data_IF_316736237540
#
_entry.id   IF_316736237540
#
_cell.length_a   1.000
_cell.length_b   1.000
_cell.length_c   1.000
_cell.angle_alpha   90.00
_cell.angle_beta   90.00
_cell.angle_gamma   90.00
#
_symmetry.space_group_name_H-M   'P 1'
#
loop_
_entity.id
_entity.type
_entity.pdbx_description
1 polymer ?
#
# COMPACT_ATOMS: atom_id res chain seq x y z
N UNK A 1 27.90 -0.89 -1.16
CA UNK A 1 26.39 -2.08 -1.66
C UNK A 1 24.87 -1.42 -2.22
N UNK A 2 24.41 -1.55 -2.97
CA UNK A 2 23.66 -1.22 -3.88
C UNK A 2 21.88 -1.32 -2.74
N UNK A 3 21.51 -1.66 -1.73
CA UNK A 3 20.19 -2.39 -1.92
C UNK A 3 19.49 -2.51 -2.80
N UNK A 4 19.16 -3.87 -2.68
CA UNK A 4 18.42 -4.43 -3.57
C UNK A 4 16.70 -3.94 -3.57
N UNK A 5 16.59 -3.30 -4.45
CA UNK A 5 15.07 -2.54 -4.39
C UNK A 5 14.04 -4.07 -4.05
N UNK A 6 13.32 -3.77 -3.01
CA UNK A 6 12.21 -4.55 -2.58
C UNK A 6 10.79 -3.56 -3.30
N UNK A 7 9.80 -5.10 -3.45
CA UNK A 7 8.21 -4.42 -3.53
C UNK A 7 7.80 -4.11 -1.46
N UNK A 8 7.44 -3.16 -2.00
CA UNK A 8 6.36 -2.44 -0.30
C UNK A 8 5.55 -2.36 -1.01
N UNK A 9 4.13 -2.83 0.16
CA UNK A 9 2.68 -2.49 0.04
C UNK A 9 2.85 -1.69 0.98
N UNK A 10 1.71 -0.32 0.60
CA UNK A 10 1.40 0.38 2.08
C UNK A 10 0.34 0.52 1.85
N UNK A 11 0.00 1.46 3.11
CA UNK A 11 -2.15 1.95 2.89
C UNK A 11 -1.54 3.60 3.75
N UNK A 12 -2.99 4.17 3.77
CA UNK A 12 -2.93 5.04 4.73
C UNK A 12 -4.33 5.05 4.91
N UNK A 13 -4.36 5.56 6.44
CA UNK A 13 -5.67 5.81 7.28
C UNK A 13 -5.88 7.73 7.17
N UNK A 14 -7.23 8.68 6.70
CA UNK A 14 -6.88 9.46 6.69
C UNK A 14 -8.50 10.12 7.71
N UNK A 15 -8.23 11.30 7.99
CA UNK A 15 -9.40 12.00 9.16
C UNK A 15 -10.29 12.60 7.95
N UNK A 16 -10.65 12.50 6.62
CA UNK A 16 -11.79 12.75 5.72
C UNK A 16 -11.32 11.72 4.63
N UNK A 17 -12.25 11.65 3.52
CA UNK A 17 -12.16 11.83 2.00
C UNK A 17 -12.11 13.23 1.65
N UNK A 18 -11.98 14.49 1.72
CA UNK A 18 -12.08 15.82 1.23
C UNK A 18 -10.97 16.31 1.30
N UNK A 19 -10.77 17.17 0.89
CA UNK A 19 -9.82 17.94 -0.05
C UNK A 19 -8.86 18.65 0.98
N UNK A 20 -9.08 18.75 2.12
CA UNK A 20 -8.34 18.99 3.40
C UNK A 20 -7.99 18.11 4.07
N UNK A 21 -7.78 16.87 3.60
CA UNK A 21 -7.62 15.51 4.50
C UNK A 21 -6.36 15.54 4.98
N UNK A 22 -5.97 14.71 5.84
CA UNK A 22 -4.56 14.33 5.76
C UNK A 22 -4.59 13.04 6.76
N UNK A 23 -3.16 12.62 6.62
CA UNK A 23 -3.05 11.07 7.21
C UNK A 23 -3.12 11.52 8.69
N UNK A 24 -3.33 9.82 9.14
CA UNK A 24 -3.59 10.21 10.61
C UNK A 24 -2.86 8.28 10.89
N UNK A 25 -2.87 7.18 10.16
CA UNK A 25 -2.42 6.07 10.35
C UNK A 25 -1.56 5.84 9.08
N UNK A 26 -0.20 5.42 9.09
CA UNK A 26 0.50 4.80 7.68
C UNK A 26 0.73 3.22 8.21
N UNK A 27 0.76 2.42 7.50
CA UNK A 27 1.22 1.09 7.64
C UNK A 27 1.71 0.66 6.05
N UNK A 28 3.15 0.05 6.39
CA UNK A 28 4.21 -0.77 5.42
C UNK A 28 4.23 -1.99 5.83
N UNK A 29 4.49 -2.75 4.83
CA UNK A 29 4.97 -4.28 4.67
C UNK A 29 6.15 -4.59 3.46
N UNK A 30 7.41 -4.81 3.48
CA UNK A 30 8.22 -5.39 2.60
C UNK A 30 8.19 -6.49 2.42
N UNK A 31 8.15 -7.05 0.64
CA UNK A 31 8.21 -8.49 0.22
C UNK A 31 8.72 -9.18 1.32
N UNK A 32 10.18 -9.34 1.27
CA UNK A 32 11.47 -9.96 1.91
C UNK A 32 10.69 -9.93 3.51
N UNK A 33 9.83 -9.17 4.04
CA UNK A 33 9.66 -8.94 5.76
C UNK A 33 10.13 -7.93 6.03
N UNK A 34 9.52 -7.68 7.57
CA UNK A 34 9.52 -6.27 7.90
C UNK A 34 8.55 -5.39 7.37
N UNK A 35 8.04 -4.99 8.95
CA UNK A 35 6.92 -3.73 8.76
C UNK A 35 7.34 -3.08 9.93
N UNK A 36 6.16 -1.81 9.47
CA UNK A 36 5.94 -0.88 10.72
C UNK A 36 4.43 -0.64 10.35
N UNK A 37 4.19 0.44 11.78
CA UNK A 37 2.91 1.12 11.42
C UNK A 37 3.20 2.10 12.34
N UNK A 38 2.12 3.22 12.18
CA UNK A 38 2.77 4.36 13.16
C UNK A 38 1.22 5.15 13.46
N UNK A 39 1.05 5.97 13.71
CA UNK A 39 -0.51 6.37 14.22
C UNK A 39 0.49 7.93 14.18
N UNK A 40 0.00 9.10 13.15
CA UNK A 40 0.62 10.40 12.98
C UNK A 40 0.02 11.53 13.81
N UNK A 41 0.31 12.29 14.82
CA UNK A 41 -0.24 13.32 15.48
C UNK A 41 -0.03 14.12 14.22
N UNK A 42 -1.41 15.11 14.31
CA UNK A 42 -1.28 15.73 12.81
C UNK A 42 -0.52 17.09 13.17
N UNK A 43 -0.16 17.73 12.38
CA UNK A 43 0.46 19.26 12.47
C UNK A 43 -0.73 19.93 13.07
N UNK A 44 -0.51 21.21 13.90
CA UNK A 44 -1.61 22.19 14.76
C UNK A 44 -2.31 22.48 13.81
N UNK A 45 -2.00 22.50 12.02
CA UNK A 45 -2.89 23.32 11.03
C UNK A 45 -3.76 22.47 10.56
N UNK A 46 -3.51 21.25 11.01
CA UNK A 46 -4.37 20.13 10.27
C UNK A 46 -5.77 20.05 11.12
N UNK A 47 -6.80 20.61 10.73
CA UNK A 47 -8.18 20.46 11.68
C UNK A 47 -9.13 19.68 11.02
N UNK A 48 -9.38 19.29 9.56
CA UNK A 48 -10.71 18.60 8.95
C UNK A 48 -10.41 17.34 9.71
N UNK A 49 -11.69 16.28 9.79
CA UNK A 49 -12.04 15.73 10.34
C UNK A 49 -13.48 15.02 9.97
N UNK A 50 -14.12 13.79 9.96
CA UNK A 50 -14.78 12.95 9.52
C UNK A 50 -15.67 11.97 10.56
N UNK A 51 -16.71 12.39 11.25
CA UNK A 51 -17.39 11.53 11.83
C UNK A 51 -17.80 10.62 11.45
N UNK A 52 -17.59 10.23 10.06
CA UNK A 52 -17.72 8.90 9.07
C UNK A 52 -16.76 7.90 9.07
N UNK A 53 -15.53 8.69 8.71
CA UNK A 53 -14.00 8.50 8.47
C UNK A 53 -13.48 7.54 10.16
N UNK A 54 -14.34 8.26 10.82
CA UNK A 54 -13.57 7.99 11.76
C UNK A 54 -14.35 6.66 12.83
N UNK A 55 -15.78 6.63 11.58
CA UNK A 55 -16.45 5.26 12.24
C UNK A 55 -15.88 3.96 11.46
N UNK A 56 -15.14 4.38 10.38
CA UNK A 56 -14.70 3.33 9.33
C UNK A 56 -13.21 2.78 10.19
N UNK A 57 -12.38 3.94 10.51
CA UNK A 57 -11.26 3.46 10.80
C UNK A 57 -10.20 3.14 12.57
N UNK A 58 -11.88 3.55 13.07
CA UNK A 58 -11.78 3.39 14.52
C UNK A 58 -10.84 4.30 15.80
N UNK A 59 -10.26 5.47 14.80
CA UNK A 59 -9.28 6.26 15.28
C UNK A 59 -9.30 7.64 16.02
N UNK A 60 -9.83 8.16 16.87
CA UNK A 60 -9.87 9.52 17.14
C UNK A 60 -9.24 10.35 17.24
N UNK A 61 -9.10 11.29 17.56
CA UNK A 61 -8.46 12.77 16.88
C UNK A 61 -7.80 12.55 18.43
N UNK A 62 -8.54 12.67 19.59
CA UNK A 62 -7.80 12.90 21.38
C UNK A 62 -6.54 11.57 21.03
N UNK A 63 -6.83 10.20 20.37
CA UNK A 63 -5.83 9.25 20.39
C UNK A 63 -4.84 9.87 19.78
N UNK A 64 -4.66 10.13 18.32
CA UNK A 64 -3.90 10.60 17.93
C UNK A 64 -2.88 11.89 18.45
N UNK A 65 -3.63 12.55 19.12
CA UNK A 65 -2.82 13.85 19.65
C UNK A 65 -1.70 13.18 21.26
N UNK A 66 -2.49 12.13 21.96
CA UNK A 66 -1.82 11.41 22.93
C UNK A 66 -0.71 10.16 22.42
N UNK A 67 -1.54 9.31 21.25
CA UNK A 67 -0.20 8.24 21.42
C UNK A 67 0.67 8.63 19.72
N UNK A 68 0.20 9.30 19.05
CA UNK A 68 0.67 9.50 17.60
C UNK A 68 1.92 10.24 17.76
N UNK A 69 2.94 9.78 16.53
CA UNK A 69 4.16 10.39 16.54
C UNK A 69 3.94 11.32 15.91
N UNK A 70 4.66 12.72 16.00
CA UNK A 70 4.67 13.53 15.24
C UNK A 70 5.06 13.20 13.71
N UNK A 71 3.73 14.27 13.21
CA UNK A 71 4.17 13.84 11.56
C UNK A 71 5.26 13.74 10.57
N UNK A 72 5.85 15.09 11.22
CA UNK A 72 7.55 15.15 10.35
C UNK A 72 8.27 14.26 10.63
N UNK A 73 8.44 13.63 12.24
CA UNK A 73 9.32 12.29 12.15
C UNK A 73 8.61 10.95 11.94
N UNK A 74 7.61 10.82 11.38
CA UNK A 74 6.64 9.74 10.48
C UNK A 74 7.00 9.66 9.03
N UNK A 75 7.16 11.05 8.24
CA UNK A 75 7.90 11.87 7.01
C UNK A 75 9.21 11.35 6.73
N UNK A 76 10.00 11.75 8.10
CA UNK A 76 11.51 11.60 7.67
C UNK A 76 11.77 9.97 7.76
N UNK A 77 10.97 8.99 9.10
CA UNK A 77 11.20 7.14 9.32
C UNK A 77 10.64 6.92 7.74
N UNK A 78 9.78 7.35 6.82
CA UNK A 78 9.50 6.85 5.63
C UNK A 78 10.42 7.12 4.97
N UNK A 79 11.24 8.24 4.53
CA UNK A 79 12.05 8.63 3.70
C UNK A 79 13.17 7.90 3.97
N UNK A 80 13.69 7.77 4.93
CA UNK A 80 14.53 6.75 5.65
C UNK A 80 14.41 5.34 5.24
N UNK A 81 13.39 4.98 4.99
CA UNK A 81 13.11 3.48 5.13
C UNK A 81 12.81 2.98 3.97
N UNK A 82 11.71 3.48 3.14
CA UNK A 82 11.51 3.10 1.91
C UNK A 82 11.80 3.90 0.84
N UNK A 83 13.14 4.94 0.66
CA UNK A 83 13.72 5.25 -0.60
C UNK A 83 14.13 4.28 -1.26
N UNK A 84 14.56 4.57 -2.58
CA UNK A 84 14.99 3.38 -3.41
C UNK A 84 14.43 1.82 -3.27
N UNK A 85 13.06 1.80 -3.01
CA UNK A 85 11.97 0.66 -3.08
C UNK A 85 11.07 0.89 -3.72
N UNK A 86 10.37 -0.19 -4.83
CA UNK A 86 9.10 0.09 -5.25
C UNK A 86 7.99 0.29 -4.50
N UNK A 87 7.00 0.85 -4.37
CA UNK A 87 6.17 1.23 -3.29
C UNK A 87 4.75 1.26 -4.29
N UNK A 88 3.82 0.71 -3.25
CA UNK A 88 2.54 0.07 -4.20
C UNK A 88 1.42 0.53 -3.18
N UNK A 89 0.05 1.50 -3.45
CA UNK A 89 -0.92 1.44 -2.94
C UNK A 89 -2.10 1.44 -3.45
N UNK A 90 -3.05 0.89 -3.00
CA UNK A 90 -4.72 0.26 -3.64
C UNK A 90 -4.99 1.77 -4.69
N UNK A 91 -4.97 2.36 -3.60
CA UNK A 91 -5.54 3.70 -4.12
C UNK A 91 -4.73 4.63 -3.85
N UNK A 92 -3.58 5.01 -4.84
CA UNK A 92 -2.59 5.75 -5.47
C UNK A 92 -2.69 7.26 -5.46
N UNK A 93 -3.89 7.53 -5.98
CA UNK A 93 -4.55 8.90 -6.15
C UNK A 93 -4.75 9.22 -4.88
N UNK A 94 -5.23 9.11 -3.66
CA UNK A 94 -5.56 9.04 -2.21
C UNK A 94 -4.52 8.95 -1.58
N UNK A 95 -3.75 8.07 -1.43
CA UNK A 95 -2.59 7.69 -0.76
C UNK A 95 -1.35 8.76 -1.04
N UNK A 96 -1.46 8.52 -2.33
CA UNK A 96 -0.15 9.49 -2.74
C UNK A 96 -0.70 11.16 -2.67
N UNK A 97 -1.93 11.75 -2.59
CA UNK A 97 -1.94 13.68 -1.80
C UNK A 97 -2.20 13.27 -0.34
N UNK A 98 -2.05 12.17 0.31
CA UNK A 98 -1.83 12.20 1.63
C UNK A 98 -0.39 11.93 2.37
N UNK A 99 0.57 11.20 1.21
CA UNK A 99 2.02 10.94 1.22
C UNK A 99 2.27 12.59 1.43
N UNK A 100 1.84 12.60 0.00
CA UNK A 100 2.32 14.32 -0.53
C UNK A 100 2.26 15.65 0.63
N UNK A 101 1.27 15.38 1.40
CA UNK A 101 0.93 15.89 2.35
C UNK A 101 1.69 16.20 3.81
N UNK A 102 1.97 15.14 4.01
CA UNK A 102 2.62 14.66 4.80
C UNK A 102 4.24 14.88 4.59
N UNK A 103 4.89 14.83 3.45
CA UNK A 103 6.34 15.14 3.53
C UNK A 103 6.52 16.58 3.23
N UNK A 104 5.22 17.62 3.04
CA UNK A 104 5.55 18.58 3.20
C UNK A 104 5.44 19.84 3.76
N UNK A 105 4.17 18.78 4.62
CA UNK A 105 4.19 19.23 6.51
C UNK A 105 5.69 18.86 7.08
N UNK A 106 6.11 17.72 6.79
CA UNK A 106 7.68 17.66 7.09
C UNK A 106 8.31 18.86 6.84
N UNK A 107 8.58 19.62 5.65
CA UNK A 107 9.56 20.15 4.84
C UNK A 107 10.14 19.67 3.84
N UNK A 108 9.96 18.27 3.71
CA UNK A 108 10.46 17.35 2.53
C UNK A 108 9.87 18.08 1.42
N UNK A 109 10.46 17.13 -0.34
CA UNK A 109 10.25 17.43 -1.03
C UNK A 109 8.96 16.52 -1.50
N UNK A 110 7.70 16.31 -2.00
CA UNK A 110 6.50 15.78 -2.16
C UNK A 110 6.60 15.02 -3.16
N UNK A 111 7.51 14.60 -3.81
CA UNK A 111 7.73 13.38 -4.69
C UNK A 111 8.88 12.57 -4.38
N UNK A 112 9.14 12.82 -3.51
CA UNK A 112 10.41 12.29 -2.59
C UNK A 112 10.59 10.67 -2.57
N UNK A 113 8.88 10.19 -2.08
CA UNK A 113 8.89 8.89 -2.53
C UNK A 113 7.54 8.94 -3.69
N UNK A 114 7.30 8.03 -4.06
CA UNK A 114 5.97 7.69 -5.52
C UNK A 114 5.29 6.17 -5.05
N UNK A 115 4.44 6.44 -5.36
CA UNK A 115 3.07 5.31 -4.91
C UNK A 115 2.87 4.42 -6.34
N UNK A 116 2.76 3.81 -6.75
CA UNK A 116 2.03 2.95 -7.90
C UNK A 116 0.98 1.74 -7.74
N UNK A 117 0.65 1.89 -8.31
CA UNK A 117 -0.80 0.85 -7.91
C UNK A 117 -0.64 -0.77 -7.91
N UNK A 118 -1.29 -1.33 -7.01
CA UNK A 118 -0.65 -2.51 -6.34
C UNK A 118 -1.11 -3.73 -7.53
N UNK A 119 -1.95 -3.66 -8.36
CA UNK A 119 -2.38 -4.47 -9.69
C UNK A 119 -1.16 -3.95 -10.08
N UNK A 120 -0.24 -3.20 -10.66
CA UNK A 120 1.29 -3.16 -11.18
C UNK A 120 1.89 -4.24 -10.74
N UNK A 121 1.56 -3.91 -9.84
CA UNK A 121 3.14 -5.49 -8.92
C UNK A 121 2.80 -7.39 -8.74
N UNK A 122 1.22 -7.12 -8.97
CA UNK A 122 0.49 -8.12 -8.84
C UNK A 122 0.46 -8.67 -10.59
N UNK A 123 0.12 -7.82 -11.29
CA UNK A 123 0.12 -8.31 -13.15
C UNK A 123 2.03 -8.42 -13.28
N UNK A 124 2.58 -7.80 -12.99
CA UNK A 124 4.02 -7.80 -13.11
C UNK A 124 4.53 -8.88 -12.57
N UNK A 125 4.06 -9.51 -11.54
CA UNK A 125 4.66 -11.22 -10.86
C UNK A 125 4.20 -12.08 -11.50
N UNK A 126 3.15 -11.88 -11.50
CA UNK A 126 2.22 -12.90 -12.93
C UNK A 126 2.83 -13.14 -14.12
N UNK A 127 3.10 -11.93 -15.05
CA UNK A 127 3.22 -11.95 -16.18
C UNK A 127 5.21 -13.02 -16.79
N UNK A 128 5.80 -12.03 -15.27
CA UNK A 128 6.87 -12.74 -15.34
C UNK A 128 7.27 -14.29 -14.91
N UNK A 129 6.39 -15.18 -14.02
CA UNK A 129 6.51 -16.31 -13.75
C UNK A 129 5.82 -17.28 -15.49
N UNK A 130 4.77 -16.27 -16.12
CA UNK A 130 4.16 -17.15 -16.95
C UNK A 130 4.99 -17.12 -17.88
N UNK A 131 6.05 -15.36 -18.08
CA UNK A 131 6.72 -15.53 -19.44
C UNK A 131 8.09 -16.83 -19.28
N UNK A 132 8.39 -16.61 -18.06
CA UNK A 132 9.58 -17.72 -18.00
C UNK A 132 9.45 -19.16 -18.45
N UNK A 133 8.01 -19.36 -18.11
CA UNK A 133 7.23 -20.48 -18.34
C UNK A 133 6.86 -20.96 -20.17
N UNK A 134 7.51 -19.92 -20.33
CA UNK A 134 7.01 -20.22 -22.02
C UNK A 134 5.48 -19.59 -22.78
N UNK A 135 4.97 -18.68 -22.22
CA UNK A 135 3.29 -18.45 -22.60
C UNK A 135 3.74 -17.26 -23.51
N UNK A 136 3.15 -17.16 -24.68
CA UNK A 136 3.32 -16.28 -25.43
C UNK A 136 3.19 -15.14 -24.75
N UNK A 137 3.90 -13.62 -25.39
CA UNK A 137 3.84 -12.47 -25.20
C UNK A 137 2.21 -11.88 -25.26
N UNK A 138 1.60 -12.44 -26.51
CA UNK A 138 0.12 -11.90 -26.61
C UNK A 138 -0.79 -12.34 -25.95
N UNK A 139 -0.55 -13.37 -25.35
CA UNK A 139 -1.22 -14.26 -24.35
C UNK A 139 -1.35 -13.98 -22.67
N UNK A 140 -0.06 -13.26 -21.95
CA UNK A 140 0.09 -12.61 -20.97
C UNK A 140 -0.60 -12.07 -20.30
N UNK A 141 -0.54 -10.59 -20.58
CA UNK A 141 -2.25 -9.95 -20.13
C UNK A 141 -3.37 -10.28 -20.24
N UNK A 142 -3.95 -11.18 -20.71
CA UNK A 142 -4.83 -12.14 -20.58
C UNK A 142 -5.14 -13.00 -19.68
N UNK A 143 -4.06 -14.21 -19.45
CA UNK A 143 -4.22 -14.75 -18.68
C UNK A 143 -3.76 -13.88 -17.04
N UNK A 144 -2.98 -13.06 -16.86
CA UNK A 144 -2.44 -12.36 -15.57
C UNK A 144 -3.88 -11.48 -15.08
N UNK A 145 -4.91 -11.12 -16.12
CA UNK A 145 -6.24 -9.84 -15.70
C UNK A 145 -6.59 -11.38 -14.80
N UNK A 146 -6.96 -12.62 -15.59
CA UNK A 146 -7.75 -13.69 -14.94
C UNK A 146 -7.11 -14.47 -13.44
N UNK A 147 -6.17 -14.21 -13.38
CA UNK A 147 -5.41 -14.68 -12.35
C UNK A 147 -5.76 -13.89 -11.22
N UNK A 148 -5.55 -12.79 -11.49
CA UNK A 148 -5.78 -11.36 -10.67
C UNK A 148 -7.39 -10.96 -10.32
N UNK A 149 -8.34 -11.45 -11.15
CA UNK A 149 -9.30 -11.33 -10.56
C UNK A 149 -10.12 -12.14 -10.10
N UNK A 150 -9.48 -13.08 -10.39
CA UNK A 150 -9.77 -14.86 -9.34
C UNK A 150 -9.38 -14.30 -7.62
N UNK A 151 -8.09 -13.75 -7.47
CA UNK A 151 -7.61 -14.40 -6.45
C UNK A 151 -8.31 -12.78 -5.80
N UNK A 152 -8.57 -11.85 -6.47
CA UNK A 152 -9.20 -11.09 -5.71
C UNK A 152 -10.65 -11.08 -4.92
N UNK A 153 -11.44 -11.86 -5.99
CA UNK A 153 -12.91 -12.61 -5.61
C UNK A 153 -12.85 -13.37 -4.29
N UNK A 154 -11.68 -14.40 -4.27
CA UNK A 154 -11.50 -15.14 -3.31
C UNK A 154 -11.04 -14.20 -1.93
N UNK A 155 -10.35 -13.08 -2.09
CA UNK A 155 -10.34 -12.32 -1.14
C UNK A 155 -11.20 -11.62 -0.61
N UNK A 156 -11.97 -11.08 -1.66
CA UNK A 156 -13.11 -10.02 -1.18
C UNK A 156 -14.12 -11.25 -0.03
N UNK A 157 -14.40 -12.25 -0.78
CA UNK A 157 -15.66 -13.80 0.13
C UNK A 157 -15.05 -13.79 1.60
N UNK A 158 -13.58 -13.20 1.84
CA UNK A 158 -13.24 -13.84 3.43
C UNK A 158 -13.42 -12.37 4.54
N UNK A 159 -14.21 -11.38 3.93
CA UNK A 159 -14.88 -10.16 4.95
C UNK A 159 -13.83 -9.20 3.91
N UNK A 160 -14.53 -7.67 4.53
CA UNK A 160 -14.01 -6.25 4.47
C UNK A 160 -12.47 -6.00 4.58
N UNK A 161 -11.84 -5.60 4.75
CA UNK A 161 -10.80 -4.74 4.79
C UNK A 161 -10.84 -4.52 6.72
N UNK A 162 -9.87 -4.39 7.33
CA UNK A 162 -10.12 -4.09 8.65
C UNK A 162 -9.95 -2.19 8.95
N UNK A 163 -9.45 -2.04 7.91
CA UNK A 163 -10.05 -0.08 7.81
C UNK A 163 -8.22 -0.09 9.26
N UNK A 164 -7.42 -0.12 8.84
CA UNK A 164 -5.86 -0.05 9.02
C UNK A 164 -4.84 -0.35 8.67
N UNK A 165 -4.17 0.67 8.21
CA UNK A 165 -3.20 0.73 7.50
C UNK A 165 -2.37 -0.44 6.99
N UNK A 166 -1.70 -0.73 8.43
CA UNK A 166 -0.67 -2.09 8.27
C UNK A 166 -1.91 -3.30 7.91
N UNK A 167 -3.17 -3.52 8.47
CA UNK A 167 -3.32 -4.67 8.05
C UNK A 167 -4.30 -4.66 6.48
N UNK A 168 -4.22 -3.87 6.31
CA UNK A 168 -4.61 -3.54 4.21
C UNK A 168 -3.39 -3.53 3.43
N UNK A 169 -2.28 -3.00 4.33
CA UNK A 169 -1.08 -3.17 3.34
C UNK A 169 -0.73 -4.85 3.61
N UNK A 170 -0.67 -5.53 4.28
CA UNK A 170 -0.79 -6.99 4.71
C UNK A 170 -1.80 -7.69 3.71
N UNK A 171 -2.79 -6.99 3.60
CA UNK A 171 -3.89 -8.05 2.70
C UNK A 171 -3.28 -7.52 1.45
N UNK A 172 -2.16 -6.81 1.05
CA UNK A 172 -2.29 -6.55 -0.40
C UNK A 172 -1.00 -7.33 -0.68
N UNK A 173 0.18 -7.70 0.42
CA UNK A 173 0.88 -8.60 0.25
C UNK A 173 0.50 -10.17 0.09
N UNK A 174 -0.91 -10.45 0.63
CA UNK A 174 -0.89 -11.51 0.80
C UNK A 174 -1.47 -12.25 -0.55
N UNK A 175 -2.66 -10.72 -0.77
CA UNK A 175 -2.78 -11.10 -2.44
C UNK A 175 -1.91 -11.30 -3.48
N UNK A 176 -0.54 -10.33 -3.32
CA UNK A 176 0.72 -10.36 -4.27
C UNK A 176 1.49 -12.34 -4.21
N UNK A 177 1.40 -12.51 -2.73
CA UNK A 177 1.69 -14.00 -2.62
C UNK A 177 0.75 -15.13 -3.77
N UNK A 178 -0.54 -14.83 -3.18
CA UNK A 178 -1.35 -15.75 -3.63
C UNK A 178 -1.29 -15.78 -5.40
N UNK A 179 -1.55 -14.66 -6.64
CA UNK A 179 -1.63 -14.65 -7.42
C UNK A 179 -0.25 -14.95 -8.11
N UNK A 180 1.19 -15.50 -7.12
CA UNK A 180 2.53 -16.07 -8.11
C UNK A 180 2.24 -17.39 -7.69
N UNK A 181 1.61 -17.72 -6.81
CA UNK A 181 1.30 -19.33 -6.37
C UNK A 181 0.32 -19.97 -7.65
N UNK A 182 -0.66 -19.09 -7.80
CA UNK A 182 -1.69 -19.22 -8.93
C UNK A 182 -0.88 -19.29 -10.23
N UNK A 183 0.08 -18.29 -10.38
CA UNK A 183 0.53 -18.39 -11.88
C UNK A 183 1.89 -19.40 -12.02
N UNK A 184 2.37 -19.75 -10.94
CA UNK A 184 3.44 -21.25 -11.21
C UNK A 184 2.53 -22.28 -11.07
N UNK A 185 1.23 -22.88 -10.36
CA UNK A 185 0.44 -23.73 -10.91
C UNK A 185 -0.26 -23.99 -12.39
N UNK A 186 -0.74 -22.64 -12.98
CA UNK A 186 -0.80 -22.41 -14.32
C UNK A 186 0.30 -23.14 -14.95
N UNK A 187 1.72 -22.51 -14.52
CA UNK A 187 2.60 -22.61 -15.59
C UNK A 187 2.86 -24.37 -15.70
N UNK A 188 2.86 -24.71 -14.20
CA UNK A 188 2.76 -26.24 -14.05
C UNK A 188 2.03 -26.87 -14.84
N UNK A 189 1.12 -26.63 -15.14
CA UNK A 189 0.27 -27.37 -16.24
C UNK A 189 0.29 -27.18 -17.60
N UNK A 190 1.19 -26.19 -18.15
CA UNK A 190 1.29 -26.17 -19.43
C UNK A 190 2.43 -26.94 -20.18
N UNK A 191 3.18 -27.83 -18.98
CA UNK A 191 4.38 -28.48 -18.76
C UNK A 191 4.08 -30.35 -18.98
#
# INVERSE_FOLDING_TARGET
MSRQSDVVFLDFEASSLGKESYPIEVGWIFASGGEESHLIRPASIWTDWSAESEATHHLTRERLLAEGTPHDEVAKRMLDVLSGHALFATAPSWDGQWLSKLLRGAGLPRHALRLQDTDIAHLDAIAGILREAGVPEHELAVHAKTILSQARLEDEAKGDPDHRALADAKRELRIWRDVQRRAEEYAGRLK
#
